data_IF_990378649512
#
_entry.id   IF_990378649512
#
_cell.length_a   1.000
_cell.length_b   1.000
_cell.length_c   1.000
_cell.angle_alpha   90.00
_cell.angle_beta   90.00
_cell.angle_gamma   90.00
#
_symmetry.space_group_name_H-M   'P 1'
#
loop_
_entity.id
_entity.type
_entity.pdbx_description
1 polymer ?
#
# COMPACT_ATOMS: atom_id res chain seq x y z
N UNK A 1 25.95 29.71 2.65
CA UNK A 1 25.13 29.86 1.08
C UNK A 1 23.57 29.20 1.80
N UNK A 2 22.63 29.65 1.16
CA UNK A 2 21.28 29.41 0.95
C UNK A 2 20.97 28.18 1.31
N UNK A 3 20.34 27.26 2.44
CA UNK A 3 20.03 25.98 2.75
C UNK A 3 18.54 25.51 1.81
N UNK A 4 18.75 25.76 0.64
CA UNK A 4 18.09 24.86 -0.17
C UNK A 4 18.02 23.22 -0.15
N UNK A 5 16.88 22.58 0.13
CA UNK A 5 17.11 20.67 0.14
C UNK A 5 17.73 20.29 -1.45
N UNK A 6 18.01 19.29 -1.29
CA UNK A 6 19.18 18.38 -2.57
C UNK A 6 17.73 18.06 -3.16
N UNK A 7 17.11 18.43 -3.87
CA UNK A 7 16.55 17.76 -5.08
C UNK A 7 17.25 16.86 -6.10
N UNK A 8 16.28 15.55 -5.75
CA UNK A 8 16.74 14.11 -6.50
C UNK A 8 16.13 13.78 -7.65
N UNK A 9 15.27 14.57 -8.13
CA UNK A 9 14.03 14.59 -9.66
C UNK A 9 12.96 13.31 -9.07
N UNK A 10 12.76 13.21 -7.64
CA UNK A 10 11.25 12.74 -7.38
C UNK A 10 10.45 13.79 -6.37
N UNK A 11 10.80 15.02 -6.43
CA UNK A 11 9.58 16.20 -5.56
C UNK A 11 9.55 16.97 -6.63
N UNK A 12 8.82 18.00 -5.87
CA UNK A 12 8.22 19.32 -7.04
C UNK A 12 9.12 19.85 -7.37
N UNK A 13 9.24 20.17 -8.79
CA UNK A 13 10.25 20.91 -9.48
C UNK A 13 9.96 22.31 -9.64
N UNK A 14 9.05 22.67 -9.33
CA UNK A 14 8.24 24.30 -9.16
C UNK A 14 8.46 24.77 -7.84
N UNK A 15 8.39 23.82 -6.78
CA UNK A 15 8.46 24.34 -5.23
C UNK A 15 10.08 24.24 -5.18
N UNK A 16 10.63 23.27 -5.99
CA UNK A 16 12.38 23.24 -5.71
C UNK A 16 13.10 24.69 -6.17
N UNK A 17 12.00 25.05 -7.65
CA UNK A 17 12.65 26.32 -8.02
C UNK A 17 12.09 27.67 -7.23
N UNK A 18 11.10 27.48 -6.85
CA UNK A 18 10.14 28.55 -6.00
C UNK A 18 11.01 29.24 -4.65
N UNK A 19 11.49 28.26 -4.15
CA UNK A 19 11.95 27.97 -2.98
C UNK A 19 13.48 28.45 -2.82
N UNK A 20 14.17 28.11 -4.23
CA UNK A 20 15.54 29.22 -4.61
C UNK A 20 15.57 30.23 -5.25
N UNK A 21 14.68 30.50 -6.19
CA UNK A 21 14.62 31.74 -6.48
C UNK A 21 13.90 32.64 -5.34
N UNK A 22 12.80 32.54 -4.44
CA UNK A 22 13.05 33.12 -3.11
C UNK A 22 14.48 33.47 -2.45
N UNK A 23 14.76 32.27 -2.41
CA UNK A 23 16.17 32.39 -1.65
C UNK A 23 17.36 33.53 -2.11
N UNK A 24 17.45 33.18 -3.37
CA UNK A 24 18.23 34.24 -4.42
C UNK A 24 17.56 35.49 -4.15
N UNK A 25 16.53 36.12 -4.15
CA UNK A 25 16.22 36.77 -4.34
C UNK A 25 16.07 37.91 -2.78
N UNK A 26 15.67 37.19 -1.68
CA UNK A 26 16.28 37.64 -0.51
C UNK A 26 17.79 37.94 -0.52
N UNK A 27 18.20 37.00 -1.12
CA UNK A 27 20.45 37.55 -1.01
C UNK A 27 20.27 39.10 -1.78
N UNK A 28 19.64 39.29 -2.82
CA UNK A 28 20.01 40.00 -4.00
C UNK A 28 21.20 39.67 -5.23
N UNK A 29 21.05 38.67 -5.25
CA UNK A 29 21.99 38.22 -6.23
C UNK A 29 21.17 37.89 -8.05
N UNK A 30 22.48 38.46 -8.91
CA UNK A 30 22.08 38.21 -9.85
C UNK A 30 21.78 36.89 -10.70
N UNK A 31 21.21 37.15 -11.65
CA UNK A 31 20.72 36.15 -12.47
C UNK A 31 21.51 34.47 -12.48
N UNK A 32 22.50 35.74 -13.21
CA UNK A 32 24.20 34.56 -13.50
C UNK A 32 24.97 34.17 -12.62
N UNK A 33 24.38 34.70 -11.10
CA UNK A 33 25.28 33.92 -10.29
C UNK A 33 24.53 32.55 -9.80
N UNK A 34 22.37 32.79 -9.89
CA UNK A 34 21.64 31.88 -9.91
C UNK A 34 22.27 30.87 -10.30
N UNK A 35 21.62 30.83 -11.98
CA UNK A 35 22.25 30.08 -12.61
C UNK A 35 23.88 29.07 -12.68
N UNK A 36 24.27 29.86 -12.00
CA UNK A 36 25.90 29.00 -11.31
C UNK A 36 25.71 28.27 -9.60
N UNK A 37 24.44 28.89 -9.35
CA UNK A 37 24.24 28.61 -7.59
C UNK A 37 23.36 26.76 -8.05
N UNK A 38 22.48 27.27 -8.85
CA UNK A 38 21.43 26.50 -9.32
C UNK A 38 21.99 24.74 -8.93
N UNK A 39 22.61 24.51 -10.02
CA UNK A 39 23.30 22.68 -9.95
C UNK A 39 24.17 22.28 -8.51
N UNK A 40 24.03 23.35 -7.67
CA UNK A 40 24.65 22.69 -6.44
C UNK A 40 23.50 22.18 -5.35
N UNK A 41 21.84 22.68 -5.91
CA UNK A 41 20.91 22.36 -5.35
C UNK A 41 20.49 20.74 -6.12
N UNK A 42 21.12 20.47 -6.48
CA UNK A 42 20.85 19.17 -7.69
C UNK A 42 21.59 18.15 -7.03
N UNK A 43 21.01 17.11 -6.88
CA UNK A 43 21.27 15.54 -7.32
C UNK A 43 21.11 14.41 -7.68
N UNK A 44 21.42 13.13 -7.99
CA UNK A 44 21.18 11.92 -8.55
C UNK A 44 20.82 12.54 -9.74
N UNK A 45 19.01 12.36 -10.55
CA UNK A 45 19.20 12.63 -11.62
C UNK A 45 18.90 13.84 -12.51
N UNK A 46 18.48 14.58 -10.97
CA UNK A 46 18.41 16.37 -11.20
C UNK A 46 19.74 16.47 -11.52
N UNK A 47 20.79 16.59 -10.97
CA UNK A 47 22.31 16.66 -11.12
C UNK A 47 23.06 15.58 -12.86
N UNK A 48 22.41 14.59 -12.96
CA UNK A 48 22.80 13.95 -14.49
C UNK A 48 21.91 14.95 -15.36
N UNK A 49 20.83 15.53 -15.54
CA UNK A 49 20.24 16.11 -16.08
C UNK A 49 21.10 17.30 -16.41
N UNK A 50 21.01 17.94 -15.46
CA UNK A 50 22.05 18.88 -15.77
C UNK A 50 23.19 18.94 -16.41
N UNK A 51 24.26 17.89 -16.35
CA UNK A 51 25.58 17.76 -16.62
C UNK A 51 24.87 17.38 -18.44
N UNK A 52 24.18 16.85 -19.07
CA UNK A 52 23.25 16.49 -20.20
C UNK A 52 22.88 17.83 -20.56
N UNK A 53 23.16 18.89 -20.87
CA UNK A 53 22.37 19.90 -21.39
C UNK A 53 24.30 20.78 -22.12
N UNK A 54 23.35 21.20 -23.35
CA UNK A 54 24.53 21.45 -24.00
C UNK A 54 25.23 23.00 -23.43
N UNK A 55 26.51 22.78 -23.44
CA UNK A 55 27.70 23.90 -23.08
C UNK A 55 27.29 24.99 -23.77
N UNK A 56 26.78 26.36 -22.63
CA UNK A 56 26.52 27.62 -23.22
C UNK A 56 24.87 27.87 -23.43
N UNK A 57 23.49 26.85 -23.81
CA UNK A 57 22.81 26.75 -23.94
C UNK A 57 21.73 27.90 -23.11
N UNK A 58 22.47 28.13 -21.43
CA UNK A 58 21.64 28.63 -20.85
C UNK A 58 21.89 29.81 -20.62
N UNK A 59 21.46 31.00 -21.04
CA UNK A 59 21.32 32.66 -20.81
C UNK A 59 21.10 33.30 -19.73
N UNK A 60 19.69 32.42 -19.04
CA UNK A 60 19.37 32.98 -17.66
C UNK A 60 18.47 32.15 -16.88
N UNK A 61 18.39 32.52 -15.40
CA UNK A 61 18.10 31.83 -14.69
C UNK A 61 16.10 31.38 -15.25
N UNK A 62 15.96 32.15 -15.67
CA UNK A 62 14.57 31.70 -16.19
C UNK A 62 14.44 30.75 -17.73
N UNK A 63 15.13 31.15 -18.25
CA UNK A 63 15.41 29.95 -19.30
C UNK A 63 15.79 28.35 -18.46
N UNK A 64 17.12 28.55 -17.61
CA UNK A 64 16.68 27.41 -16.88
C UNK A 64 15.95 27.12 -16.29
N UNK A 65 15.27 27.46 -15.00
CA UNK A 65 14.07 26.56 -14.50
C UNK A 65 12.38 26.75 -15.30
N UNK A 66 12.88 27.19 -16.89
CA UNK A 66 11.85 26.66 -17.80
C UNK A 66 11.63 25.18 -17.90
N UNK A 67 13.67 24.83 -18.55
CA UNK A 67 14.14 23.51 -18.66
C UNK A 67 13.96 22.34 -17.83
N UNK A 68 14.44 22.99 -16.77
CA UNK A 68 14.27 22.23 -15.58
C UNK A 68 12.99 21.57 -15.57
N UNK A 69 11.99 22.70 -15.12
CA UNK A 69 10.81 21.91 -15.10
C UNK A 69 10.11 21.29 -16.30
N UNK A 70 10.35 22.10 -17.63
CA UNK A 70 9.48 20.82 -18.81
C UNK A 70 10.12 19.20 -18.28
N UNK A 71 11.76 19.27 -18.17
CA UNK A 71 11.51 17.84 -17.78
C UNK A 71 11.47 17.17 -16.64
N UNK A 72 11.18 17.96 -15.69
CA UNK A 72 10.94 17.15 -14.67
C UNK A 72 9.61 16.97 -14.21
N UNK A 73 8.91 18.22 -14.54
CA UNK A 73 7.22 17.97 -15.12
C UNK A 73 6.77 17.14 -15.72
N UNK A 74 7.48 16.97 -16.97
CA UNK A 74 7.18 15.44 -17.24
C UNK A 74 7.35 14.02 -16.49
N UNK A 75 8.20 14.30 -15.81
CA UNK A 75 8.24 13.39 -14.33
C UNK A 75 6.88 13.24 -13.35
N UNK A 76 5.97 14.25 -13.56
CA UNK A 76 4.81 14.42 -12.64
C UNK A 76 3.91 13.02 -13.32
N UNK A 77 4.27 12.82 -14.85
CA UNK A 77 3.71 11.31 -15.02
C UNK A 77 4.27 10.11 -14.30
N UNK A 78 4.51 10.23 -13.10
CA UNK A 78 4.63 9.35 -11.77
C UNK A 78 3.77 9.46 -10.36
N UNK A 79 3.68 11.22 -10.33
CA UNK A 79 2.69 11.06 -9.31
C UNK A 79 1.47 10.48 -10.35
N UNK A 80 0.35 10.10 -9.29
CA UNK A 80 -0.68 9.05 -9.62
C UNK A 80 -1.82 9.85 -10.03
N UNK A 81 -2.13 9.77 -11.47
CA UNK A 81 -3.64 10.39 -11.60
C UNK A 81 -5.03 9.84 -11.46
N UNK A 82 -5.72 10.52 -11.34
CA UNK A 82 -6.86 10.17 -10.85
C UNK A 82 -8.02 8.56 -11.69
N UNK A 83 -6.95 8.33 -12.59
CA UNK A 83 -8.05 7.27 -13.37
C UNK A 83 -6.84 5.80 -12.17
N UNK A 84 -6.04 6.37 -11.87
CA UNK A 84 -4.92 5.11 -11.08
C UNK A 84 -6.19 4.96 -10.14
N UNK A 85 -7.15 5.36 -9.51
CA UNK A 85 -8.39 5.26 -8.33
C UNK A 85 -8.76 3.55 -8.84
N UNK A 86 -9.06 3.47 -10.10
CA UNK A 86 -9.99 2.80 -10.42
C UNK A 86 -8.91 1.38 -11.05
N UNK A 87 -7.90 1.25 -10.52
CA UNK A 87 -7.12 0.10 -10.28
C UNK A 87 -7.39 -0.41 -8.23
N UNK A 88 -7.84 0.62 -7.82
CA UNK A 88 -7.94 0.21 -6.30
C UNK A 88 -9.41 -0.73 -6.22
N UNK A 89 -9.29 -1.68 -6.21
CA UNK A 89 -10.44 -2.63 -6.12
C UNK A 89 -9.96 -3.47 -4.71
N UNK A 90 -11.51 -3.70 -4.03
CA UNK A 90 -11.81 -4.51 -3.13
C UNK A 90 -11.73 -6.01 -3.05
N UNK A 91 -10.77 -6.76 -2.76
CA UNK A 91 -9.88 -8.33 -2.90
C UNK A 91 -11.03 -8.94 -2.25
N UNK A 92 -11.31 -9.68 -2.76
CA UNK A 92 -11.88 -11.27 -2.14
C UNK A 92 -12.01 -11.32 -0.80
N UNK A 93 -11.07 -11.31 0.16
CA UNK A 93 -10.48 -12.07 0.91
C UNK A 93 -10.33 -9.94 2.11
N UNK A 94 -10.41 -9.11 1.54
CA UNK A 94 -10.20 -7.91 2.50
C UNK A 94 -11.54 -7.25 2.66
N UNK A 95 -10.76 -6.83 4.01
CA UNK A 95 -12.28 -5.92 4.90
C UNK A 95 -12.58 -4.82 4.68
N UNK A 96 -13.20 -4.23 4.61
CA UNK A 96 -13.84 -2.87 4.22
C UNK A 96 -12.98 -1.77 4.57
N UNK A 97 -12.19 -1.74 6.20
CA UNK A 97 -11.11 -0.87 6.74
C UNK A 97 -9.70 -0.97 5.80
N UNK A 98 -9.35 -2.60 5.52
CA UNK A 98 -8.41 -2.35 4.78
C UNK A 98 -8.33 -1.58 3.12
N UNK A 99 -9.40 -2.00 2.46
CA UNK A 99 -9.60 -1.32 1.52
C UNK A 99 -9.68 0.06 1.94
N UNK A 100 -10.89 0.87 2.32
CA UNK A 100 -11.02 2.27 2.60
C UNK A 100 -8.86 2.42 2.88
N UNK A 101 -8.24 1.86 3.64
CA UNK A 101 -6.71 2.32 3.67
C UNK A 101 -6.12 2.40 2.97
N UNK A 102 -6.00 1.41 2.13
CA UNK A 102 -5.66 1.85 0.55
C UNK A 102 -5.87 2.45 -0.47
N UNK A 103 -7.46 3.40 -0.37
CA UNK A 103 -8.14 3.85 -1.23
C UNK A 103 -7.92 5.37 -0.71
N UNK A 104 -7.78 5.59 0.39
CA UNK A 104 -7.69 6.78 0.74
C UNK A 104 -6.02 7.08 0.88
N UNK A 105 -4.59 6.20 1.02
CA UNK A 105 -3.81 6.64 0.89
C UNK A 105 -3.51 6.90 -0.65
N UNK A 106 -4.49 6.06 -1.74
CA UNK A 106 -4.31 6.56 -2.99
C UNK A 106 -4.53 7.50 -3.66
N UNK A 107 -5.79 8.68 -2.35
CA UNK A 107 -6.21 9.71 -2.45
C UNK A 107 -5.36 11.03 -2.30
N UNK A 108 -4.43 10.36 -1.51
CA UNK A 108 -3.57 11.51 -1.06
C UNK A 108 -2.17 11.87 -1.61
N UNK A 109 -2.06 10.61 -2.57
CA UNK A 109 -0.87 10.85 -3.58
C UNK A 109 -1.77 11.49 -5.45
N UNK A 110 -2.40 12.44 -4.89
CA UNK A 110 -3.42 12.87 -6.01
C UNK A 110 -3.59 14.45 -6.05
N UNK A 111 -3.02 15.10 -6.53
CA UNK A 111 -3.15 16.77 -6.84
C UNK A 111 -4.93 17.47 -7.06
N UNK A 112 -5.44 17.70 -6.72
CA UNK A 112 -6.48 18.77 -7.40
C UNK A 112 -7.67 17.68 -7.32
N UNK A 113 -7.67 16.29 -6.91
CA UNK A 113 -9.02 15.49 -6.77
C UNK A 113 -9.93 15.31 -6.97
N UNK A 114 -11.02 15.78 -8.13
CA UNK A 114 -12.33 15.85 -7.88
C UNK A 114 -12.92 14.91 -7.21
N UNK A 115 -14.14 15.60 -6.31
CA UNK A 115 -14.72 14.96 -5.58
C UNK A 115 -16.01 13.70 -6.27
N UNK A 116 -16.46 14.08 -6.97
CA UNK A 116 -17.17 13.38 -8.05
C UNK A 116 -16.04 11.90 -8.35
N UNK A 117 -15.13 12.49 -8.83
CA UNK A 117 -14.15 11.46 -9.20
C UNK A 117 -13.70 10.61 -8.10
N UNK A 118 -13.18 11.17 -6.99
CA UNK A 118 -13.54 10.50 -5.96
C UNK A 118 -14.44 9.26 -5.55
N UNK A 119 -15.50 9.92 -5.49
CA UNK A 119 -16.50 9.34 -4.93
C UNK A 119 -16.91 8.41 -6.49
N UNK A 120 -16.70 8.03 -7.57
CA UNK A 120 -17.32 7.48 -8.66
C UNK A 120 -16.21 6.01 -8.62
N UNK A 121 -14.69 6.49 -8.28
CA UNK A 121 -14.12 5.64 -8.47
C UNK A 121 -14.18 4.60 -7.08
N UNK A 122 -14.59 5.68 -5.76
CA UNK A 122 -14.80 4.51 -4.86
C UNK A 122 -15.60 3.52 -4.86
N UNK A 123 -17.29 3.79 -5.34
CA UNK A 123 -18.00 2.90 -5.66
C UNK A 123 -17.71 1.63 -6.97
N UNK A 124 -16.82 2.74 -7.88
CA UNK A 124 -16.44 1.22 -8.69
C UNK A 124 -15.51 0.27 -8.24
N UNK A 125 -14.45 0.53 -6.83
CA UNK A 125 -13.68 -0.23 -6.30
C UNK A 125 -14.07 -1.09 -5.37
N UNK A 126 -15.31 -0.86 -5.07
CA UNK A 126 -15.96 -2.05 -3.79
C UNK A 126 -16.35 -2.87 -4.19
N UNK A 127 -16.18 -4.29 -3.82
CA UNK A 127 -15.83 -5.66 -4.39
C UNK A 127 -18.04 -5.66 -4.08
N UNK A 128 -18.48 -5.92 -5.83
CA UNK A 128 -19.91 -6.35 -5.80
C UNK A 128 -20.75 -7.35 -4.74
N UNK A 129 -19.77 -8.46 -4.73
CA UNK A 129 -20.44 -9.11 -3.55
C UNK A 129 -20.57 -8.80 -1.60
N UNK A 130 -19.84 -7.66 -1.88
CA UNK A 130 -20.13 -7.23 -0.40
C UNK A 130 -20.92 -6.81 0.30
N UNK A 131 -21.35 -7.30 2.00
CA UNK A 131 -22.69 -6.56 2.33
C UNK A 131 -22.69 -4.94 1.77
N UNK A 132 -21.69 -4.28 2.30
CA UNK A 132 -21.67 -2.73 1.76
C UNK A 132 -22.08 -2.23 0.46
N UNK A 133 -21.32 -3.14 -0.42
CA UNK A 133 -21.63 -2.83 -1.58
C UNK A 133 -22.95 -2.69 -2.04
N UNK A 134 -23.99 -3.62 -1.40
CA UNK A 134 -25.30 -3.98 -1.92
C UNK A 134 -26.05 -3.09 -1.11
N UNK A 135 -25.47 -3.05 0.58
CA UNK A 135 -26.39 -1.70 0.77
C UNK A 135 -25.89 -0.42 0.72
N UNK A 136 -25.12 0.24 -0.01
CA UNK A 136 -24.68 1.14 -1.07
C UNK A 136 -25.66 1.40 -2.20
N UNK A 137 -25.55 0.35 -3.11
CA UNK A 137 -26.58 0.34 -3.86
C UNK A 137 -28.05 -0.14 -3.78
N UNK A 138 -28.67 -0.05 -2.57
CA UNK A 138 -29.96 -0.08 -1.76
C UNK A 138 -29.97 1.13 -1.50
N UNK A 139 -29.29 2.07 -0.75
CA UNK A 139 -29.70 3.77 -0.18
C UNK A 139 -28.88 4.85 -1.02
N UNK A 140 -28.43 4.39 -2.36
CA UNK A 140 -27.27 5.86 -2.91
C UNK A 140 -27.44 6.67 -2.06
N UNK A 141 -25.94 6.58 -1.50
CA UNK A 141 -25.11 8.03 -0.86
C UNK A 141 -24.86 8.83 -1.54
N UNK A 142 -25.65 10.05 -1.26
CA UNK A 142 -25.66 11.37 -2.45
C UNK A 142 -23.72 11.76 -2.18
N UNK A 143 -23.34 11.53 -1.61
CA UNK A 143 -22.28 12.16 -1.69
C UNK A 143 -21.20 11.22 -1.09
N UNK A 144 -19.65 11.88 -1.07
CA UNK A 144 -18.72 10.98 -0.06
C UNK A 144 -18.68 10.74 1.36
N UNK A 145 -18.94 12.07 1.82
CA UNK A 145 -19.24 12.34 3.29
C UNK A 145 -20.72 11.18 3.94
N UNK A 146 -21.66 11.23 3.23
CA UNK A 146 -22.77 10.10 3.35
C UNK A 146 -22.28 8.54 3.42
N UNK A 147 -21.26 8.31 2.29
CA UNK A 147 -20.61 7.15 2.03
C UNK A 147 -19.37 6.17 3.08
N UNK A 148 -18.72 7.48 3.28
CA UNK A 148 -17.70 7.32 4.71
C UNK A 148 -18.32 7.41 5.89
N UNK A 149 -19.73 8.13 6.21
CA UNK A 149 -19.83 7.80 7.33
C UNK A 149 -21.42 6.29 7.37
N UNK A 150 -21.09 5.82 6.37
CA UNK A 150 -21.85 4.56 6.42
C UNK A 150 -20.69 3.48 6.01
N UNK A 151 -19.88 3.78 5.89
CA UNK A 151 -18.13 3.06 5.58
C UNK A 151 -17.97 2.42 6.93
N UNK A 152 -17.79 3.56 7.56
CA UNK A 152 -17.53 3.51 9.10
C UNK A 152 -18.06 2.91 10.27
N UNK A 153 -19.72 2.73 9.81
CA UNK A 153 -20.63 1.91 10.65
C UNK A 153 -20.44 0.50 10.29
N UNK A 154 -20.23 0.45 8.61
CA UNK A 154 -19.84 -1.05 8.54
C UNK A 154 -18.69 -1.96 9.16
N UNK A 155 -17.29 -1.04 9.28
CA UNK A 155 -15.95 -1.29 9.78
C UNK A 155 -16.12 -1.69 11.15
N UNK A 156 -17.03 -0.98 11.75
CA UNK A 156 -17.18 -1.09 12.91
C UNK A 156 -17.71 -2.46 13.70
N UNK A 157 -18.74 -2.93 12.46
CA UNK A 157 -19.43 -3.94 12.78
C UNK A 157 -18.77 -5.26 12.03
N UNK A 158 -17.60 -4.96 10.94
CA UNK A 158 -16.97 -6.20 10.92
C UNK A 158 -15.77 -6.34 11.94
N UNK A 159 -15.48 -5.68 12.58
CA UNK A 159 -14.63 -5.33 13.43
C UNK A 159 -14.83 -6.24 15.07
N UNK A 160 -16.47 -5.79 15.00
CA UNK A 160 -17.38 -6.55 16.40
C UNK A 160 -17.38 -7.78 16.13
N UNK A 161 -17.97 -8.30 14.81
CA UNK A 161 -18.12 -9.57 14.51
C UNK A 161 -16.57 -10.68 14.74
N UNK A 162 -15.79 -9.90 14.08
CA UNK A 162 -14.52 -11.19 14.07
C UNK A 162 -14.16 -10.91 15.83
N UNK A 163 -14.07 -10.28 16.53
CA UNK A 163 -13.59 -9.97 18.09
C UNK A 163 -14.54 -11.04 18.77
N UNK A 164 -16.08 -11.23 18.51
CA UNK A 164 -16.85 -12.03 19.43
C UNK A 164 -16.68 -13.16 18.26
N UNK A 165 -16.00 -13.67 17.41
CA UNK A 165 -16.02 -14.81 16.96
C UNK A 165 -14.47 -15.71 17.49
N UNK A 166 -13.49 -15.10 17.60
CA UNK A 166 -11.91 -15.56 17.91
C UNK A 166 -13.18 -16.18 19.84
N UNK A 167 -13.60 -14.97 20.16
CA UNK A 167 -14.02 -15.86 22.07
C UNK A 167 -15.26 -17.28 21.68
N UNK A 168 -16.01 -17.49 20.55
CA UNK A 168 -16.66 -18.53 19.94
C UNK A 168 -16.02 -19.58 19.54
N UNK A 169 -14.87 -19.19 19.63
CA UNK A 169 -14.42 -20.72 19.15
C UNK A 169 -14.06 -21.68 20.58
N UNK A 170 -13.32 -20.77 21.62
CA UNK A 170 -12.43 -21.89 22.39
C UNK A 170 -13.53 -22.19 23.36
N UNK A 171 -15.08 -22.06 23.33
CA UNK A 171 -16.13 -22.52 24.21
C UNK A 171 -16.78 -23.90 23.12
N UNK A 172 -16.35 -24.19 21.81
CA UNK A 172 -16.98 -25.21 21.19
C UNK A 172 -15.90 -25.85 21.10
N UNK A 173 -14.33 -26.24 21.36
CA UNK A 173 -13.71 -27.22 21.79
C UNK A 173 -13.90 -27.92 22.99
N UNK A 174 -13.74 -27.12 23.92
CA UNK A 174 -14.22 -27.73 25.33
C UNK A 174 -16.28 -28.75 25.33
N UNK A 175 -16.77 -28.09 24.47
CA UNK A 175 -17.97 -28.60 24.41
C UNK A 175 -18.00 -30.19 23.67
N UNK A 176 -17.00 -30.11 22.66
CA UNK A 176 -16.89 -31.19 21.86
C UNK A 176 -15.59 -32.75 22.76
N UNK A 177 -14.66 -31.88 23.33
CA UNK A 177 -13.98 -32.71 24.29
C UNK A 177 -15.06 -33.48 24.97
N UNK A 178 -15.88 -32.72 26.06
CA UNK A 178 -16.83 -33.30 27.01
C UNK A 178 -17.73 -34.12 26.51
N UNK A 179 -18.28 -33.76 25.43
CA UNK A 179 -19.22 -34.91 24.55
C UNK A 179 -18.16 -36.37 24.02
N UNK A 180 -17.19 -36.38 23.94
CA UNK A 180 -16.51 -37.93 24.29
C UNK A 180 -15.87 -38.73 24.50
N UNK A 181 -15.75 -37.61 26.17
CA UNK A 181 -15.84 -38.52 27.40
C UNK A 181 -17.16 -39.19 28.23
N UNK A 182 -18.33 -38.42 27.74
CA UNK A 182 -19.52 -39.24 28.18
C UNK A 182 -19.93 -40.07 27.23
N UNK A 183 -19.45 -40.89 26.20
CA UNK A 183 -20.10 -41.98 25.95
C UNK A 183 -19.65 -43.08 25.74
N UNK A 184 -18.66 -43.87 27.06
CA UNK A 184 -18.01 -44.86 27.58
C UNK A 184 -18.85 -45.87 28.83
N UNK A 185 -19.53 -46.83 28.43
CA UNK A 185 -20.07 -47.92 29.78
C UNK A 185 -18.69 -48.67 29.27
N UNK A 186 -17.75 -49.57 30.05
CA UNK A 186 -17.34 -50.67 29.97
C UNK A 186 -17.97 -52.00 30.36
N UNK A 187 -18.12 -52.66 29.09
CA UNK A 187 -18.29 -54.03 29.49
C UNK A 187 -17.91 -55.62 28.10
N UNK A 188 -16.98 -56.34 29.13
CA UNK A 188 -16.23 -56.88 28.08
C UNK A 188 -16.78 -57.73 27.58
N UNK A 189 -15.74 -58.68 25.58
CA UNK A 189 -14.95 -59.15 25.51
C UNK A 189 -16.01 -61.32 25.46
N UNK A 190 -15.20 -61.86 24.77
CA UNK A 190 -14.34 -61.67 22.94
C UNK A 190 -14.81 -62.64 22.16
N UNK A 191 -14.21 -62.53 20.87
CA UNK A 191 -14.02 -63.87 19.91
C UNK A 191 -15.13 -63.91 18.38
N UNK A 192 -14.90 -64.30 17.55
CA UNK A 192 -13.30 -64.78 16.70
C UNK A 192 -13.36 -64.11 15.58
N UNK A 193 -11.99 -64.26 15.02
CA UNK A 193 -11.35 -64.81 13.82
C UNK A 193 -12.02 -64.55 12.50
N UNK A 194 -11.78 -63.67 11.29
CA UNK A 194 -10.71 -64.05 10.60
C UNK A 194 -10.53 -62.81 9.56
N UNK A 195 -9.00 -62.66 8.20
CA UNK A 195 -8.16 -63.52 7.77
C UNK A 195 -7.57 -62.78 6.88
N UNK A 196 -6.26 -62.96 6.73
CA UNK A 196 -5.06 -62.13 5.87
C UNK A 196 -5.36 -59.89 5.28
N UNK A 197 -4.36 -59.63 5.04
CA UNK A 197 -2.99 -59.68 4.61
C UNK A 197 -2.14 -59.00 5.47
N UNK A 198 -0.43 -59.22 5.00
CA UNK A 198 0.61 -58.97 5.25
C UNK A 198 1.27 -58.32 4.58
N UNK A 199 1.42 -56.66 5.42
CA UNK A 199 3.20 -55.84 5.04
C UNK A 199 2.89 -54.90 6.19
N UNK A 200 3.66 -54.90 7.55
CA UNK A 200 4.83 -53.62 8.10
C UNK A 200 5.68 -53.54 7.54
N UNK A 201 6.46 -52.34 8.03
CA UNK A 201 5.92 -51.38 8.80
C UNK A 201 6.34 -50.08 8.46
N UNK A 202 5.98 -48.68 9.45
CA UNK A 202 5.75 -47.68 9.09
C UNK A 202 7.12 -47.03 10.22
N UNK A 203 8.46 -46.40 9.77
CA UNK A 203 8.87 -46.17 11.02
C UNK A 203 9.06 -44.49 10.82
N UNK A 204 9.13 -43.94 11.87
CA UNK A 204 9.02 -42.42 11.64
C UNK A 204 10.44 -42.15 11.42
N UNK A 205 10.66 -40.95 9.94
CA UNK A 205 11.84 -40.76 9.56
C UNK A 205 12.30 -39.18 10.81
N UNK A 206 13.35 -39.17 10.90
CA UNK A 206 13.35 -38.07 12.30
C UNK A 206 14.12 -37.01 11.64
N UNK A 207 14.33 -36.00 12.64
CA UNK A 207 14.75 -34.33 11.71
C UNK A 207 15.93 -34.55 11.67
N UNK A 208 17.16 -35.08 11.61
CA UNK A 208 18.57 -34.90 12.12
C UNK A 208 19.46 -35.04 10.94
N UNK A 209 18.98 -34.89 9.66
CA UNK A 209 19.48 -34.85 8.40
C UNK A 209 19.34 -33.54 8.00
N UNK A 210 19.64 -32.58 9.25
CA UNK A 210 20.59 -31.31 8.19
C UNK A 210 21.61 -31.58 7.92
N UNK A 211 21.71 -30.92 6.30
CA UNK A 211 22.97 -31.08 5.79
C UNK A 211 23.95 -30.31 6.35
N UNK A 212 25.44 -30.28 6.67
CA UNK A 212 25.89 -29.39 7.34
C UNK A 212 26.50 -28.27 5.74
N UNK A 213 26.28 -27.19 6.12
CA UNK A 213 27.10 -26.38 4.96
C UNK A 213 28.46 -26.12 4.63
N UNK A 214 29.10 -26.61 4.34
CA UNK A 214 30.52 -26.80 3.90
C UNK A 214 31.30 -25.21 3.14
N UNK A 215 31.60 -24.32 4.18
CA UNK A 215 32.11 -23.01 3.74
C UNK A 215 33.45 -22.72 4.61
N UNK A 216 34.51 -22.89 3.93
CA UNK A 216 35.80 -22.58 4.86
C UNK A 216 36.10 -21.00 5.05
N UNK A 217 36.47 -20.07 5.91
CA UNK A 217 36.87 -19.20 5.57
C UNK A 217 38.92 -19.35 5.11
N UNK A 218 38.81 -18.08 4.70
CA UNK A 218 40.47 -17.37 3.90
C UNK A 218 40.71 -16.08 4.10
#
# INVERSE_FOLDING_TARGET
MPQCDLYDGTGDPGEHVYQFQTNMLLLQVSDAVMCRAFPTTLRKAAHAWFKSLQPRSIYSFGQLSDLFQKHFVSSRSRRKNSASLLNIVQEKNESLACFLGRFDAATFEIDNLDESVKYTAFLRGLRPTSKFAFSVNKSHPGNMKALLDKANKYIQAEEYLETHRGQRGEGKEEQKKRSRELTHPQGGKPTKRSKYDERRPKEPFAWENLTPLNAKPS
#
